data_IF_429285217584
#
_entry.id   IF_429285217584
#
_cell.length_a   1.000
_cell.length_b   1.000
_cell.length_c   1.000
_cell.angle_alpha   90.00
_cell.angle_beta   90.00
_cell.angle_gamma   90.00
#
_symmetry.space_group_name_H-M   'P 1'
#
loop_
_entity.id
_entity.type
_entity.pdbx_description
1 polymer ?
#
# COMPACT_ATOMS: atom_id res chain seq x y z
N UNK A 1 19.37 18.93 27.49
CA UNK A 1 18.23 18.49 27.18
C UNK A 1 17.36 17.37 28.25
N UNK A 2 18.01 16.82 28.95
CA UNK A 2 17.75 15.59 29.77
C UNK A 2 17.41 16.35 30.90
N UNK A 3 17.60 17.28 31.93
CA UNK A 3 17.00 18.27 32.79
C UNK A 3 16.00 19.21 32.90
N UNK A 4 15.67 19.34 31.04
CA UNK A 4 14.80 20.49 31.13
C UNK A 4 13.22 19.26 30.92
N UNK A 5 13.71 18.48 30.11
CA UNK A 5 12.22 16.95 30.48
C UNK A 5 12.07 16.46 31.72
N UNK A 6 12.92 16.48 32.11
CA UNK A 6 12.92 16.27 33.89
C UNK A 6 11.55 17.27 34.33
N UNK A 7 12.11 18.36 34.15
CA UNK A 7 11.77 19.47 35.01
C UNK A 7 10.38 19.94 34.51
N UNK A 8 10.19 19.76 32.84
CA UNK A 8 8.41 19.37 32.18
C UNK A 8 7.61 18.38 32.91
N UNK A 9 8.00 17.19 32.91
CA UNK A 9 7.29 16.21 33.72
C UNK A 9 7.15 16.51 35.21
N UNK A 10 7.99 16.98 35.85
CA UNK A 10 7.83 17.36 37.13
C UNK A 10 6.54 18.06 37.83
N UNK A 11 6.39 19.39 36.74
CA UNK A 11 5.63 20.71 36.81
C UNK A 11 4.56 19.62 36.27
N UNK A 12 4.37 18.43 35.48
CA UNK A 12 3.14 18.61 35.20
C UNK A 12 2.87 17.46 36.89
N UNK A 13 3.60 16.59 37.01
CA UNK A 13 3.06 15.55 38.00
C UNK A 13 2.96 16.75 39.57
N UNK A 14 3.46 17.93 39.83
CA UNK A 14 2.93 18.56 40.70
C UNK A 14 1.61 20.09 40.55
N UNK A 15 1.90 19.85 39.41
CA UNK A 15 0.62 21.04 38.63
C UNK A 15 -0.33 20.90 38.17
N UNK A 16 0.29 20.20 37.00
CA UNK A 16 -0.77 19.36 36.05
C UNK A 16 -1.99 19.73 36.38
N UNK A 17 -2.86 18.85 37.91
CA UNK A 17 -4.10 18.48 37.94
C UNK A 17 -5.02 20.13 38.39
N UNK A 18 -3.96 21.22 38.48
CA UNK A 18 -4.68 22.56 38.39
C UNK A 18 -4.36 23.54 36.73
N UNK A 19 -4.46 22.60 35.71
CA UNK A 19 -4.22 23.80 34.60
C UNK A 19 -5.65 23.27 33.74
N UNK A 20 -6.11 24.62 33.57
CA UNK A 20 -7.37 25.25 33.20
C UNK A 20 -7.36 24.00 30.91
N UNK A 21 -8.51 23.52 30.85
CA UNK A 21 -8.23 23.20 29.61
C UNK A 21 -8.05 24.60 28.42
N UNK A 22 -8.49 25.63 29.18
CA UNK A 22 -8.95 26.90 27.92
C UNK A 22 -7.82 27.64 27.64
N UNK A 23 -6.67 27.91 28.97
CA UNK A 23 -5.67 28.67 28.85
C UNK A 23 -4.49 27.74 29.25
N UNK A 24 -3.36 27.92 28.50
CA UNK A 24 -1.70 27.17 28.44
C UNK A 24 -1.30 28.12 29.69
N UNK A 25 -0.41 27.51 30.87
CA UNK A 25 0.22 28.36 32.10
C UNK A 25 1.13 29.09 30.88
N UNK A 26 1.33 30.27 31.85
CA UNK A 26 2.37 31.45 31.50
C UNK A 26 3.62 31.07 30.69
N UNK A 27 4.58 30.35 31.62
CA UNK A 27 5.27 28.95 31.02
C UNK A 27 5.18 28.63 29.49
N UNK A 28 4.12 27.56 29.73
CA UNK A 28 4.11 26.85 27.80
C UNK A 28 3.38 28.14 27.14
N UNK A 29 2.23 28.73 27.48
CA UNK A 29 2.22 30.37 26.31
C UNK A 29 3.07 30.91 25.82
N UNK A 30 4.48 31.22 26.72
CA UNK A 30 6.15 32.03 26.27
C UNK A 30 6.63 30.92 25.19
N UNK A 31 6.66 29.51 25.75
CA UNK A 31 7.15 28.33 24.50
C UNK A 31 6.34 28.72 23.52
N UNK A 32 5.26 28.33 23.58
CA UNK A 32 4.19 28.26 22.28
C UNK A 32 3.96 29.59 21.45
N UNK A 33 4.51 30.90 22.19
CA UNK A 33 4.42 32.06 20.82
C UNK A 33 5.95 31.81 20.32
N UNK A 34 6.91 31.48 21.17
CA UNK A 34 8.25 31.15 20.43
C UNK A 34 8.71 30.31 19.26
N UNK A 35 7.59 29.01 19.45
CA UNK A 35 8.00 28.19 18.73
C UNK A 35 7.20 28.56 16.80
N UNK A 36 6.14 29.47 17.47
CA UNK A 36 4.99 29.87 16.25
C UNK A 36 5.81 30.91 15.79
N UNK A 37 6.24 31.46 16.07
CA UNK A 37 7.11 32.84 15.45
C UNK A 37 8.40 32.64 14.93
N UNK A 38 8.04 32.39 13.40
CA UNK A 38 8.59 32.45 11.95
C UNK A 38 9.91 33.29 12.28
N UNK A 39 10.12 34.40 13.10
CA UNK A 39 11.30 35.22 12.88
C UNK A 39 12.24 34.79 13.61
N UNK A 40 11.95 33.65 15.04
CA UNK A 40 13.00 33.54 15.45
C UNK A 40 13.78 32.21 15.03
N UNK A 41 14.82 31.80 14.89
CA UNK A 41 15.84 31.12 14.09
C UNK A 41 15.27 29.54 14.31
N UNK A 42 15.62 28.88 13.12
CA UNK A 42 15.00 27.67 13.05
C UNK A 42 15.26 26.28 14.04
N UNK A 43 16.56 26.89 14.43
CA UNK A 43 17.51 25.95 15.41
C UNK A 43 16.56 26.04 16.63
N UNK A 44 15.80 26.70 17.16
CA UNK A 44 15.50 27.18 18.39
C UNK A 44 14.01 26.57 18.30
N UNK A 45 13.05 26.79 16.99
CA UNK A 45 11.72 26.56 16.92
C UNK A 45 12.07 24.76 16.86
N UNK A 46 13.23 23.99 16.38
CA UNK A 46 13.07 22.79 15.97
C UNK A 46 13.51 22.17 17.41
N UNK A 47 14.27 22.81 18.24
CA UNK A 47 14.39 22.74 19.85
C UNK A 47 13.59 22.43 20.17
N UNK A 48 12.34 23.59 20.12
CA UNK A 48 11.25 23.10 21.08
C UNK A 48 10.36 21.93 20.34
N UNK A 49 9.91 21.69 19.31
CA UNK A 49 9.74 20.48 18.60
C UNK A 49 9.84 19.59 19.00
N UNK A 50 11.18 19.04 19.28
CA UNK A 50 11.90 18.24 19.77
C UNK A 50 11.68 17.91 21.29
N UNK A 51 11.81 19.00 22.20
CA UNK A 51 11.14 18.99 23.30
C UNK A 51 9.13 18.08 23.72
N UNK A 52 8.43 18.83 22.59
CA UNK A 52 7.42 18.35 22.64
C UNK A 52 7.20 16.71 22.05
N UNK A 53 8.19 16.63 21.36
CA UNK A 53 8.14 15.07 21.16
C UNK A 53 8.17 14.13 21.79
N UNK A 54 9.72 14.64 23.01
CA UNK A 54 10.49 13.51 24.16
C UNK A 54 9.19 13.45 25.19
N UNK A 55 8.72 14.54 25.64
CA UNK A 55 7.29 14.28 26.47
C UNK A 55 5.89 15.00 26.13
N UNK A 56 5.31 14.27 25.11
CA UNK A 56 4.01 14.80 24.17
C UNK A 56 2.97 15.04 25.93
N UNK A 57 2.95 13.98 26.73
CA UNK A 57 2.09 14.03 27.92
C UNK A 57 2.34 15.44 28.58
N UNK A 58 3.17 15.87 28.70
CA UNK A 58 2.88 17.32 29.48
C UNK A 58 2.42 18.13 28.33
N UNK A 59 2.20 18.22 27.18
CA UNK A 59 1.49 18.92 26.43
C UNK A 59 -0.02 18.73 25.92
N UNK A 60 -0.15 16.87 26.66
CA UNK A 60 -1.44 16.39 25.98
C UNK A 60 -3.39 17.27 26.00
N UNK A 61 -2.96 18.18 27.00
CA UNK A 61 -4.45 18.92 27.23
C UNK A 61 -4.42 20.24 26.11
N UNK A 62 -3.56 20.26 25.38
CA UNK A 62 -3.15 21.35 24.64
C UNK A 62 -2.68 20.84 23.52
N UNK A 63 -3.27 20.03 22.71
CA UNK A 63 -2.44 19.18 22.07
C UNK A 63 -2.58 19.28 20.66
N UNK A 64 -3.86 20.23 20.53
CA UNK A 64 -4.49 20.60 18.78
C UNK A 64 -3.89 21.77 18.96
N UNK A 65 -3.45 22.49 19.72
CA UNK A 65 -2.74 23.42 19.67
C UNK A 65 -1.05 23.61 18.96
N UNK A 66 -0.47 22.60 19.83
CA UNK A 66 1.09 22.14 19.90
C UNK A 66 1.53 21.46 18.88
N UNK A 67 0.16 20.46 18.35
CA UNK A 67 0.62 19.60 16.59
C UNK A 67 0.63 20.51 15.97
N UNK A 68 -0.33 21.61 15.40
CA UNK A 68 0.01 22.06 14.57
C UNK A 68 1.66 23.14 14.40
N UNK A 69 1.57 23.87 15.56
CA UNK A 69 2.87 24.75 15.53
C UNK A 69 4.02 23.34 15.64
N UNK A 70 3.99 22.09 16.02
CA UNK A 70 5.35 21.39 15.68
C UNK A 70 5.30 21.03 14.05
N UNK A 71 4.41 20.87 13.77
CA UNK A 71 4.48 20.35 12.42
C UNK A 71 5.07 21.63 11.64
N UNK A 72 4.40 22.47 11.64
CA UNK A 72 4.93 24.04 11.13
C UNK A 72 6.44 24.10 11.30
N UNK A 73 6.99 24.08 11.96
CA UNK A 73 8.17 24.36 12.65
C UNK A 73 9.07 23.28 12.06
N UNK A 74 9.06 22.06 11.69
CA UNK A 74 9.26 20.85 11.71
C UNK A 74 9.54 20.99 9.76
N UNK A 75 8.12 21.57 8.61
CA UNK A 75 7.64 21.91 7.74
C UNK A 75 8.92 22.93 7.60
N UNK A 76 9.35 24.09 8.28
CA UNK A 76 10.11 24.99 8.01
C UNK A 76 11.91 24.95 8.00
N UNK A 77 12.17 23.85 9.11
CA UNK A 77 13.52 23.44 9.02
C UNK A 77 13.30 22.60 7.23
N UNK A 78 12.84 21.56 7.25
CA UNK A 78 12.68 20.81 5.81
C UNK A 78 13.21 21.78 4.77
N UNK A 79 12.52 22.78 4.78
CA UNK A 79 12.54 23.43 3.63
C UNK A 79 13.48 24.94 3.53
N UNK A 80 14.79 24.60 4.50
CA UNK A 80 15.79 25.17 5.16
C UNK A 80 17.02 24.80 4.86
N UNK A 81 16.59 22.86 4.67
CA UNK A 81 18.06 22.32 4.20
C UNK A 81 18.32 22.24 3.33
N UNK A 82 19.73 22.38 2.87
CA UNK A 82 20.28 21.63 1.54
C UNK A 82 19.72 20.56 0.66
N UNK A 83 19.60 19.53 1.38
CA UNK A 83 18.51 17.99 0.81
C UNK A 83 17.95 17.89 2.11
N UNK A 84 16.31 18.18 1.52
CA UNK A 84 15.49 17.51 2.30
C UNK A 84 15.41 16.11 2.51
N UNK A 85 15.17 15.70 3.45
CA UNK A 85 15.18 14.09 3.95
C UNK A 85 13.84 14.06 5.03
N UNK A 86 13.34 12.45 5.15
CA UNK A 86 12.54 12.27 5.78
C UNK A 86 12.97 12.09 6.81
N UNK A 87 13.50 12.57 7.87
CA UNK A 87 14.33 12.56 9.24
C UNK A 87 13.70 11.75 10.13
N UNK A 88 14.27 11.39 11.18
CA UNK A 88 14.10 10.86 12.14
C UNK A 88 13.26 11.84 13.32
N UNK A 89 12.74 13.21 12.92
CA UNK A 89 12.11 13.95 13.78
C UNK A 89 10.94 14.37 13.17
N UNK A 90 10.75 13.77 11.61
CA UNK A 90 9.72 14.19 10.83
C UNK A 90 8.78 12.75 11.38
N UNK A 91 9.49 11.48 11.23
CA UNK A 91 8.89 10.33 12.01
C UNK A 91 8.83 9.97 13.06
N UNK A 92 9.48 10.83 14.20
CA UNK A 92 8.65 11.03 15.49
C UNK A 92 7.71 11.66 15.34
N UNK A 93 7.64 12.42 14.12
CA UNK A 93 6.29 13.64 14.68
C UNK A 93 5.19 12.91 13.84
N UNK A 94 5.26 11.67 12.83
CA UNK A 94 4.24 11.18 12.32
C UNK A 94 3.71 9.97 13.11
N UNK A 95 4.49 9.29 14.22
CA UNK A 95 4.50 8.80 15.59
C UNK A 95 3.52 9.58 16.20
N UNK A 96 3.92 10.98 16.75
CA UNK A 96 2.91 11.76 17.36
C UNK A 96 1.71 11.89 17.23
N UNK A 97 1.40 11.86 15.66
CA UNK A 97 0.14 12.42 14.81
C UNK A 97 -0.84 10.65 14.92
N UNK A 98 0.34 9.49 14.33
CA UNK A 98 -0.62 8.47 14.47
C UNK A 98 -0.97 7.79 15.64
N UNK A 99 -0.34 7.43 16.60
CA UNK A 99 -0.04 6.78 17.75
C UNK A 99 -0.20 7.17 19.29
N UNK A 100 0.31 9.21 19.42
CA UNK A 100 0.00 9.85 20.67
C UNK A 100 -0.90 10.55 21.17
N UNK A 101 -0.96 10.92 19.51
CA UNK A 101 -1.80 12.63 19.29
C UNK A 101 -3.49 11.94 18.32
N UNK A 102 -4.00 10.75 18.32
CA UNK A 102 -4.57 10.48 17.26
C UNK A 102 -6.03 10.90 17.47
N UNK A 103 -6.22 11.51 18.46
CA UNK A 103 -7.62 11.80 18.62
C UNK A 103 -7.77 13.36 18.51
N UNK A 104 -6.66 13.94 18.13
CA UNK A 104 -6.95 15.33 17.53
C UNK A 104 -7.29 15.54 16.37
N UNK A 105 -8.41 16.39 16.14
CA UNK A 105 -9.37 16.62 15.12
C UNK A 105 -8.58 17.20 14.18
N UNK A 106 -8.47 17.04 13.05
CA UNK A 106 -7.48 17.47 12.15
C UNK A 106 -7.80 19.28 11.29
N UNK A 107 -9.22 19.47 11.44
CA UNK A 107 -9.79 20.17 10.90
C UNK A 107 -9.48 21.62 11.70
N UNK A 108 -8.70 21.21 13.46
CA UNK A 108 -8.08 22.44 13.78
C UNK A 108 -7.13 22.53 13.60
N UNK A 109 -5.83 22.06 12.69
CA UNK A 109 -4.86 21.93 11.96
C UNK A 109 -5.06 22.86 10.28
N UNK A 110 -6.11 23.51 10.29
CA UNK A 110 -6.14 24.04 9.28
C UNK A 110 -5.81 23.22 7.88
N UNK A 111 -4.84 24.22 7.26
CA UNK A 111 -4.24 23.58 5.68
C UNK A 111 -2.55 22.73 6.62
N UNK A 112 -2.23 22.36 7.58
CA UNK A 112 -1.04 21.49 7.99
C UNK A 112 -1.03 20.40 7.95
N UNK A 113 -2.16 19.64 7.65
CA UNK A 113 -2.28 18.19 7.42
C UNK A 113 -1.97 18.30 5.97
N UNK A 114 -2.80 19.08 4.87
CA UNK A 114 -2.25 18.88 3.63
C UNK A 114 -0.81 19.29 3.06
N UNK A 115 -0.26 20.24 3.85
CA UNK A 115 1.30 20.58 3.68
C UNK A 115 2.04 19.40 4.28
N UNK A 116 1.77 19.05 5.69
CA UNK A 116 2.57 17.99 5.72
C UNK A 116 2.60 16.53 5.06
N UNK A 117 1.25 16.03 4.43
CA UNK A 117 1.10 14.71 3.80
C UNK A 117 1.75 15.28 2.03
N UNK A 118 2.08 16.28 1.31
CA UNK A 118 2.13 16.43 0.80
C UNK A 118 3.89 16.86 0.31
N UNK A 119 4.27 17.26 1.63
CA UNK A 119 5.75 17.08 2.01
C UNK A 119 6.29 15.97 2.01
N UNK A 120 5.49 14.80 3.46
CA UNK A 120 6.17 13.64 3.19
C UNK A 120 6.05 12.93 1.91
N UNK A 121 5.19 13.27 1.03
CA UNK A 121 5.33 11.84 -0.26
C UNK A 121 6.25 12.96 -1.07
N UNK A 122 6.82 13.89 -0.81
CA UNK A 122 7.89 14.55 -1.87
C UNK A 122 9.16 13.46 -1.14
N UNK A 123 9.59 13.44 0.45
CA UNK A 123 10.77 13.17 1.08
C UNK A 123 10.48 11.46 0.32
N UNK A 124 9.65 11.14 0.06
CA UNK A 124 9.70 9.70 0.24
C UNK A 124 10.25 8.82 -0.87
N UNK A 125 10.42 9.66 -2.19
CA UNK A 125 11.66 8.76 -2.94
C UNK A 125 12.96 8.83 -2.63
N UNK A 126 13.28 7.19 -2.67
CA UNK A 126 14.72 7.33 -2.11
C UNK A 126 15.34 6.07 -2.51
N UNK A 127 17.02 6.12 -3.20
CA UNK A 127 17.50 5.51 -4.06
C UNK A 127 17.37 3.39 -2.77
N UNK A 128 17.25 3.85 -1.59
CA UNK A 128 17.59 2.58 -0.87
C UNK A 128 15.45 2.24 -0.65
N UNK A 129 15.94 0.81 -1.19
CA UNK A 129 14.13 0.45 -0.93
C UNK A 129 13.73 0.45 0.15
N UNK A 130 14.37 0.21 1.34
CA UNK A 130 13.96 -0.51 2.51
C UNK A 130 13.35 1.04 3.44
N UNK A 131 14.41 1.93 2.62
CA UNK A 131 13.83 3.49 3.65
C UNK A 131 12.88 3.73 2.89
N UNK A 132 12.40 3.84 1.61
CA UNK A 132 11.74 3.92 0.49
C UNK A 132 10.49 3.59 1.33
N UNK A 133 10.28 2.30 1.15
CA UNK A 133 9.45 1.47 1.66
C UNK A 133 8.42 2.13 3.11
N UNK A 134 9.76 2.07 3.89
CA UNK A 134 9.18 2.42 5.36
C UNK A 134 8.76 4.10 5.53
N UNK A 135 9.06 4.35 4.87
CA UNK A 135 8.59 6.37 4.31
C UNK A 135 7.49 6.12 4.00
N UNK A 136 7.00 5.26 2.66
CA UNK A 136 5.55 5.17 1.92
C UNK A 136 5.16 4.88 3.24
N UNK A 137 5.14 4.05 4.21
CA UNK A 137 4.00 3.64 5.01
C UNK A 137 3.68 4.65 6.16
N UNK A 138 4.45 5.24 6.54
CA UNK A 138 3.91 6.41 7.73
C UNK A 138 3.11 6.96 6.50
N UNK A 139 3.60 7.62 4.96
CA UNK A 139 2.40 8.38 4.14
C UNK A 139 0.97 7.71 3.95
N UNK A 140 1.37 6.48 3.95
CA UNK A 140 -0.06 6.06 3.47
C UNK A 140 -1.01 5.82 4.27
N UNK A 141 -0.50 5.55 5.78
CA UNK A 141 -0.86 5.31 6.92
C UNK A 141 -1.46 6.92 7.32
N UNK A 142 -0.55 7.84 6.97
CA UNK A 142 -1.29 9.10 7.60
C UNK A 142 -2.00 9.44 6.34
N UNK A 143 -2.52 9.62 4.83
CA UNK A 143 -3.46 9.84 4.02
C UNK A 143 -4.66 9.06 4.62
N UNK A 144 -4.71 7.94 4.75
CA UNK A 144 -5.65 6.86 5.35
C UNK A 144 -6.44 7.69 6.38
N UNK A 145 -6.18 7.85 7.62
CA UNK A 145 -5.86 8.79 9.04
C UNK A 145 -6.71 10.17 9.05
N UNK A 146 -6.22 10.77 7.86
CA UNK A 146 -6.04 11.97 7.34
C UNK A 146 -7.14 11.97 6.21
N UNK A 147 -7.84 11.50 5.69
CA UNK A 147 -8.44 11.10 4.97
C UNK A 147 -9.32 12.37 4.21
N UNK A 148 -10.32 12.99 5.13
CA UNK A 148 -11.21 13.47 5.54
C UNK A 148 -10.81 14.93 5.24
N UNK A 149 -9.33 15.42 5.41
CA UNK A 149 -8.69 16.87 5.87
C UNK A 149 -7.54 16.83 5.08
N UNK A 150 -6.67 16.29 5.06
CA UNK A 150 -5.57 15.97 4.14
C UNK A 150 -5.97 15.82 2.55
N UNK A 151 -5.81 16.69 1.92
CA UNK A 151 -5.44 16.81 -0.20
C UNK A 151 -4.40 16.76 -0.53
N UNK A 152 -4.36 15.67 -1.29
CA UNK A 152 -3.13 15.20 -1.87
C UNK A 152 -2.92 15.84 -3.03
N UNK A 153 -1.94 16.27 -3.49
CA UNK A 153 -1.30 16.46 -4.81
C UNK A 153 -1.50 15.82 -6.00
N UNK A 154 -2.65 15.52 -6.42
CA UNK A 154 -2.63 14.66 -7.50
C UNK A 154 -1.44 14.82 -8.91
N UNK A 155 -1.56 16.06 -9.03
CA UNK A 155 -0.31 16.72 -10.31
C UNK A 155 0.91 16.05 -9.80
N UNK A 156 1.47 16.53 -8.45
CA UNK A 156 2.56 15.67 -7.84
C UNK A 156 2.74 14.14 -7.75
N UNK A 157 1.87 13.57 -7.90
CA UNK A 157 1.78 11.89 -8.14
C UNK A 157 1.66 11.51 -9.56
N UNK A 158 0.82 12.60 -10.42
CA UNK A 158 1.54 11.92 -12.11
C UNK A 158 2.47 12.43 -12.29
N UNK A 159 3.03 13.48 -12.30
CA UNK A 159 4.24 13.66 -12.38
C UNK A 159 5.67 12.65 -12.17
N UNK A 160 5.00 11.90 -10.65
CA UNK A 160 5.89 10.81 -10.17
C UNK A 160 5.68 9.38 -10.79
N UNK A 161 4.67 9.13 -11.50
CA UNK A 161 4.19 8.35 -12.17
C UNK A 161 4.82 8.04 -13.52
N UNK A 162 5.14 9.07 -14.44
CA UNK A 162 5.72 9.73 -15.56
C UNK A 162 6.58 10.01 -15.29
N UNK A 163 7.28 10.25 -14.57
CA UNK A 163 8.94 10.10 -14.13
C UNK A 163 10.02 9.61 -15.38
N UNK A 164 10.98 10.85 -15.33
CA UNK A 164 11.54 10.40 -16.41
C UNK A 164 13.01 10.72 -16.20
N UNK A 165 13.38 10.44 -14.99
CA UNK A 165 14.57 10.55 -14.22
C UNK A 165 15.77 9.66 -14.81
N UNK A 166 16.77 10.07 -15.26
CA UNK A 166 18.22 9.74 -15.52
C UNK A 166 18.65 8.60 -15.08
N UNK A 167 18.68 8.98 -13.78
CA UNK A 167 18.81 7.78 -12.63
C UNK A 167 17.17 6.95 -12.46
N UNK A 168 17.85 5.96 -12.99
CA UNK A 168 16.60 4.67 -12.82
C UNK A 168 15.89 4.06 -11.76
N UNK A 169 16.74 4.01 -10.72
CA UNK A 169 16.61 3.63 -9.13
C UNK A 169 15.50 5.09 -8.24
N UNK A 170 15.86 5.99 -8.61
CA UNK A 170 15.20 7.35 -8.62
C UNK A 170 13.59 7.46 -9.54
N UNK A 171 13.55 7.26 -10.62
CA UNK A 171 12.73 6.91 -11.26
C UNK A 171 11.40 5.75 -10.26
N UNK A 172 12.43 4.87 -10.72
CA UNK A 172 11.45 3.42 -9.83
C UNK A 172 10.83 4.07 -8.22
N UNK A 173 11.72 4.78 -7.60
CA UNK A 173 11.54 5.12 -6.36
C UNK A 173 10.08 6.11 -6.57
N UNK A 174 10.41 7.30 -6.90
CA UNK A 174 9.03 7.51 -7.44
C UNK A 174 7.79 7.39 -8.00
N UNK A 175 7.83 6.27 -9.07
CA UNK A 175 6.70 5.38 -9.56
C UNK A 175 6.21 4.87 -8.24
N UNK A 176 6.99 3.96 -7.90
CA UNK A 176 6.49 3.18 -6.40
C UNK A 176 5.82 4.02 -4.90
N UNK A 177 6.37 5.17 -4.98
CA UNK A 177 5.58 5.99 -3.99
C UNK A 177 4.49 6.68 -4.72
N UNK A 178 4.15 7.26 -5.59
CA UNK A 178 3.10 7.35 -5.92
C UNK A 178 1.96 6.61 -6.39
N UNK A 179 2.17 5.32 -6.83
CA UNK A 179 1.16 4.13 -7.11
C UNK A 179 0.73 3.51 -5.51
N UNK A 180 1.82 3.65 -4.54
CA UNK A 180 1.18 3.51 -3.42
C UNK A 180 0.23 4.17 -2.62
N UNK A 181 0.75 5.80 -2.76
CA UNK A 181 0.16 6.81 -2.46
C UNK A 181 -1.61 6.82 -3.35
N UNK A 182 -1.41 6.38 -4.65
CA UNK A 182 -2.77 6.26 -4.97
C UNK A 182 -3.43 4.99 -4.59
N UNK A 183 -2.99 3.99 -4.41
CA UNK A 183 -3.70 2.82 -3.45
C UNK A 183 -4.24 3.29 -2.30
N UNK A 184 -3.83 4.23 -1.89
CA UNK A 184 -3.69 4.35 -0.26
C UNK A 184 -5.39 5.80 -0.28
N UNK A 185 -5.44 6.30 -1.81
CA UNK A 185 -5.84 7.33 -1.35
C UNK A 185 -7.47 6.41 -2.08
N UNK A 186 -7.34 6.11 -2.93
CA UNK A 186 -8.31 4.98 -3.46
C UNK A 186 -9.21 3.95 -2.06
N UNK A 187 -8.09 3.39 -1.13
CA UNK A 187 -8.64 2.68 -0.28
C UNK A 187 -9.54 2.93 1.02
N UNK A 188 -8.80 4.94 1.05
CA UNK A 188 -9.68 5.96 2.09
C UNK A 188 -10.94 6.16 1.54
N UNK A 189 -11.39 5.87 0.14
CA UNK A 189 -11.97 6.34 -0.32
C UNK A 189 -12.12 7.72 -1.10
N UNK A 190 -11.13 8.14 -1.50
CA UNK A 190 -10.56 9.02 -2.26
C UNK A 190 -10.49 9.09 -4.19
N UNK A 191 -11.59 8.65 -4.21
CA UNK A 191 -11.28 8.20 -5.45
C UNK A 191 -11.55 9.68 -6.85
N UNK A 192 -12.70 10.50 -6.19
CA UNK A 192 -13.17 11.50 -6.85
C UNK A 192 -11.94 12.36 -7.32
N UNK A 193 -11.00 12.29 -5.96
CA UNK A 193 -9.68 13.40 -6.13
C UNK A 193 -8.98 13.22 -7.25
N UNK A 194 -8.47 11.68 -7.38
CA UNK A 194 -7.88 11.08 -8.44
C UNK A 194 -8.10 11.32 -9.96
N UNK A 195 -9.25 11.94 -10.05
CA UNK A 195 -10.26 12.19 -11.20
C UNK A 195 -9.14 13.67 -11.93
N UNK A 196 -7.89 14.06 -11.44
CA UNK A 196 -7.37 15.41 -12.31
C UNK A 196 -6.63 14.56 -13.53
N UNK A 197 -6.62 16.06 -13.77
CA UNK A 197 -5.85 15.87 -15.46
C UNK A 197 -4.94 16.86 -14.96
N UNK A 198 -3.57 16.68 -15.46
CA UNK A 198 -2.47 17.60 -15.61
C UNK A 198 -2.69 18.69 -16.57
N UNK A 199 -1.89 19.55 -16.86
CA UNK A 199 -1.52 20.64 -18.30
C UNK A 199 -1.21 19.25 -19.41
N UNK A 200 -1.03 18.45 -19.26
CA UNK A 200 -0.70 17.31 -20.77
C UNK A 200 -1.70 16.65 -20.94
N UNK A 201 -2.94 16.98 -20.18
CA UNK A 201 -4.30 15.68 -20.03
C UNK A 201 -3.67 14.35 -19.77
N UNK A 202 -2.56 13.96 -19.07
CA UNK A 202 -2.24 12.64 -18.63
C UNK A 202 -2.78 12.34 -17.54
N UNK A 203 -3.12 11.47 -17.23
CA UNK A 203 -4.27 10.79 -15.52
C UNK A 203 -3.02 9.68 -15.25
N UNK A 204 -4.11 9.45 -13.62
CA UNK A 204 -3.35 8.80 -12.90
C UNK A 204 -3.42 6.78 -13.61
N UNK A 205 -4.76 7.02 -14.54
CA UNK A 205 -4.96 5.90 -14.99
C UNK A 205 -3.68 5.35 -16.34
N UNK A 206 -3.47 6.38 -17.67
CA UNK A 206 -2.70 6.24 -17.82
C UNK A 206 -0.92 6.25 -17.90
N UNK A 207 -0.85 6.84 -16.76
CA UNK A 207 0.15 6.87 -15.88
C UNK A 207 0.42 5.47 -14.96
N UNK A 208 -0.43 4.60 -14.72
CA UNK A 208 -0.61 3.35 -13.91
C UNK A 208 -0.26 2.55 -15.62
N UNK A 209 -0.70 2.17 -16.74
CA UNK A 209 -0.80 1.35 -17.67
C UNK A 209 0.84 2.16 -17.93
N UNK A 210 1.36 2.66 -18.02
CA UNK A 210 2.59 2.98 -18.61
C UNK A 210 4.11 2.41 -17.71
N UNK A 211 3.62 2.29 -16.05
CA UNK A 211 4.01 1.58 -14.67
C UNK A 211 3.93 0.27 -15.33
N UNK A 212 2.90 -0.67 -15.57
CA UNK A 212 2.66 -1.63 -16.27
C UNK A 212 3.44 -2.32 -17.33
N UNK A 213 4.02 -1.83 -17.80
CA UNK A 213 5.36 -2.03 -18.85
C UNK A 213 6.57 -2.37 -18.46
N UNK A 214 6.56 -1.47 -17.11
CA UNK A 214 8.16 -1.53 -16.29
C UNK A 214 8.58 -3.19 -16.89
N UNK A 215 9.79 -3.33 -16.32
CA UNK A 215 10.75 -4.63 -16.09
C UNK A 215 10.42 -5.11 -14.97
N UNK A 216 10.47 -4.31 -14.05
CA UNK A 216 10.67 -4.16 -12.63
C UNK A 216 9.46 -5.19 -11.84
N UNK A 217 9.78 -6.46 -11.36
CA UNK A 217 8.35 -6.75 -10.72
C UNK A 217 7.45 -6.31 -9.72
N UNK A 218 8.41 -5.20 -8.85
CA UNK A 218 7.68 -4.40 -7.33
C UNK A 218 7.08 -3.60 -8.51
N UNK A 219 7.26 -3.34 -9.38
CA UNK A 219 6.74 -1.94 -10.27
C UNK A 219 5.13 -1.86 -11.03
N UNK A 220 5.52 -3.22 -11.52
CA UNK A 220 4.49 -3.74 -12.59
C UNK A 220 3.12 -4.43 -11.51
N UNK A 221 3.63 -5.36 -10.94
CA UNK A 221 2.70 -5.73 -9.87
C UNK A 221 1.96 -4.62 -9.15
N UNK A 222 2.68 -3.86 -8.64
CA UNK A 222 1.99 -2.90 -7.62
C UNK A 222 0.93 -2.00 -8.67
N UNK A 223 1.52 -1.64 -9.85
CA UNK A 223 0.63 -1.01 -11.20
C UNK A 223 -0.69 -1.79 -11.05
N UNK A 224 -0.41 -3.30 -11.54
CA UNK A 224 -1.31 -4.07 -11.90
C UNK A 224 -2.44 -3.86 -10.86
N UNK A 225 -2.14 -4.10 -9.63
CA UNK A 225 -2.79 -3.86 -8.44
C UNK A 225 -3.77 -2.33 -8.17
N UNK A 226 -2.75 -1.50 -8.05
CA UNK A 226 -3.92 -0.21 -8.26
C UNK A 226 -4.62 -0.21 -9.43
N UNK A 227 -4.43 -0.37 -10.87
CA UNK A 227 -5.07 -0.66 -11.70
C UNK A 227 -6.46 -1.43 -11.40
N UNK A 228 -6.61 -2.54 -10.98
CA UNK A 228 -7.39 -3.15 -10.37
C UNK A 228 -8.41 -2.58 -9.24
N UNK A 229 -7.75 -2.24 -8.30
CA UNK A 229 -8.39 -1.05 -7.27
C UNK A 229 -9.10 0.14 -7.41
N UNK A 230 -8.70 0.36 -8.73
CA UNK A 230 -9.28 1.91 -9.08
C UNK A 230 -10.86 1.64 -9.74
N UNK A 231 -10.93 0.77 -11.00
CA UNK A 231 -11.61 -0.07 -11.27
C UNK A 231 -12.78 -0.68 -10.74
N UNK A 232 -12.49 -1.12 -8.76
CA UNK A 232 -13.52 -1.84 -8.30
C UNK A 232 -13.83 -0.26 -7.65
N UNK A 233 -13.57 0.42 -7.46
CA UNK A 233 -13.78 1.82 -6.48
C UNK A 233 -14.86 2.71 -7.71
N UNK A 234 -14.24 2.86 -9.09
CA UNK A 234 -14.77 3.60 -10.04
C UNK A 234 -15.26 2.80 -10.99
N UNK A 235 -16.50 2.77 -11.21
CA UNK A 235 -16.76 2.03 -12.67
C UNK A 235 -16.98 3.18 -13.43
N UNK A 236 -17.32 4.29 -13.27
CA UNK A 236 -17.01 5.40 -14.53
C UNK A 236 -15.97 5.40 -14.85
N UNK A 237 -14.77 4.38 -14.46
CA UNK A 237 -13.34 4.87 -15.29
C UNK A 237 -13.57 3.91 -16.34
N UNK A 238 -13.72 4.69 -17.36
CA UNK A 238 -13.69 4.37 -18.68
C UNK A 238 -13.32 2.68 -19.33
N UNK A 239 -14.36 2.04 -20.28
CA UNK A 239 -13.89 0.84 -20.67
C UNK A 239 -12.81 0.79 -21.75
N UNK A 240 -12.22 1.86 -21.71
CA UNK A 240 -11.42 2.07 -22.85
C UNK A 240 -9.98 1.23 -21.60
N UNK A 241 -9.78 2.04 -20.27
CA UNK A 241 -9.04 2.03 -19.16
C UNK A 241 -8.48 0.43 -19.27
N UNK A 242 -9.67 -0.54 -19.06
CA UNK A 242 -9.88 -1.57 -18.60
C UNK A 242 -9.87 -2.35 -19.77
N UNK A 243 -9.89 -2.12 -21.00
CA UNK A 243 -9.80 -2.56 -21.89
C UNK A 243 -7.97 -2.63 -22.62
N UNK A 244 -7.59 -1.36 -22.17
CA UNK A 244 -5.64 -1.05 -21.97
C UNK A 244 -5.43 -2.04 -21.09
N UNK A 245 -5.91 -2.20 -19.65
CA UNK A 245 -5.32 -3.11 -18.81
C UNK A 245 -5.27 -4.64 -18.95
N UNK A 246 -6.42 -5.51 -19.40
CA UNK A 246 -6.80 -6.53 -19.94
C UNK A 246 -5.54 -7.17 -20.71
N UNK A 247 -5.37 -6.07 -22.19
CA UNK A 247 -4.32 -6.35 -23.38
C UNK A 247 -3.12 -6.58 -22.68
N UNK A 248 -2.80 -5.64 -22.00
CA UNK A 248 -1.11 -5.55 -21.00
C UNK A 248 -1.44 -7.29 -20.16
N UNK A 249 -2.27 -7.94 -19.64
CA UNK A 249 -1.93 -8.89 -18.68
C UNK A 249 -2.08 -10.14 -19.97
N UNK A 250 -2.72 -10.02 -21.31
CA UNK A 250 -2.54 -10.94 -22.42
C UNK A 250 -1.62 -10.85 -23.29
N UNK A 251 -1.19 -9.44 -23.04
CA UNK A 251 0.19 -9.62 -24.06
C UNK A 251 1.42 -10.39 -23.69
N UNK A 252 1.38 -10.52 -22.32
CA UNK A 252 2.06 -10.74 -21.43
C UNK A 252 2.25 -12.51 -21.82
N UNK A 253 1.02 -13.33 -21.82
CA UNK A 253 0.76 -14.47 -21.91
C UNK A 253 1.04 -14.68 -24.04
N UNK A 254 0.76 -14.07 -24.30
CA UNK A 254 1.36 -14.37 -25.92
C UNK A 254 2.28 -14.24 -25.97
N UNK A 255 3.38 -13.74 -25.23
CA UNK A 255 4.71 -13.82 -25.08
C UNK A 255 5.18 -14.68 -24.58
N UNK A 256 4.30 -15.64 -24.10
CA UNK A 256 4.98 -16.38 -23.05
C UNK A 256 5.75 -15.98 -21.94
N UNK A 257 5.60 -14.95 -21.27
CA UNK A 257 6.23 -14.77 -19.95
C UNK A 257 4.98 -14.75 -18.85
N UNK A 258 5.16 -16.35 -18.69
CA UNK A 258 4.47 -16.93 -17.97
C UNK A 258 4.25 -15.89 -16.52
N UNK A 259 5.23 -15.95 -15.81
CA UNK A 259 5.54 -15.62 -14.16
C UNK A 259 4.85 -14.12 -14.76
N UNK A 260 5.06 -13.40 -15.37
CA UNK A 260 4.53 -11.98 -15.06
C UNK A 260 2.76 -11.98 -15.96
N UNK A 261 2.75 -12.66 -16.85
CA UNK A 261 1.10 -13.04 -16.90
C UNK A 261 -0.08 -13.20 -15.66
N UNK A 262 0.64 -14.13 -14.99
CA UNK A 262 0.04 -14.71 -13.68
C UNK A 262 0.49 -14.08 -12.19
N UNK A 263 1.27 -12.94 -12.41
CA UNK A 263 1.43 -12.02 -11.61
C UNK A 263 0.97 -10.53 -12.06
N UNK A 264 1.11 -10.02 -13.56
CA UNK A 264 -0.06 -9.13 -13.45
C UNK A 264 -1.53 -9.43 -13.45
N UNK A 265 -1.90 -11.03 -13.63
CA UNK A 265 -3.43 -11.31 -13.55
C UNK A 265 -3.71 -11.71 -11.64
N UNK A 266 -2.96 -11.62 -11.08
CA UNK A 266 -3.08 -12.15 -9.46
C UNK A 266 -3.41 -10.75 -9.13
N UNK A 267 -2.55 -9.57 -9.29
CA UNK A 267 -2.59 -8.51 -8.68
C UNK A 267 -3.58 -7.33 -9.20
N UNK A 268 -4.47 -7.62 -9.99
CA UNK A 268 -5.23 -7.08 -10.92
C UNK A 268 -6.54 -7.10 -10.43
N UNK A 269 -6.63 -8.62 -10.03
CA UNK A 269 -8.12 -9.37 -9.84
C UNK A 269 -8.27 -9.64 -8.24
N UNK A 270 -6.97 -9.13 -7.50
CA UNK A 270 -6.95 -9.07 -6.07
C UNK A 270 -8.63 -8.18 -5.85
N UNK A 271 -8.39 -7.01 -5.65
CA UNK A 271 -9.81 -6.48 -5.68
C UNK A 271 -11.46 -6.49 -6.39
N UNK A 272 -10.95 -6.61 -7.76
CA UNK A 272 -11.69 -6.90 -8.89
C UNK A 272 -12.10 -8.73 -9.09
N UNK A 273 -12.50 -9.12 -8.96
CA UNK A 273 -12.57 -10.45 -9.48
C UNK A 273 -13.61 -10.51 -10.72
N UNK A 274 -14.23 -9.50 -11.32
CA UNK A 274 -14.24 -9.59 -12.71
C UNK A 274 -13.41 -9.12 -13.68
N UNK A 275 -11.99 -8.95 -13.50
CA UNK A 275 -11.44 -8.83 -14.43
C UNK A 275 -10.99 -9.98 -14.82
N UNK A 276 -11.00 -11.46 -14.43
CA UNK A 276 -10.99 -12.82 -14.80
C UNK A 276 -12.34 -12.92 -15.69
N UNK A 277 -12.00 -12.68 -16.93
CA UNK A 277 -13.52 -12.89 -17.93
C UNK A 277 -12.84 -14.70 -18.29
N UNK A 278 -13.34 -15.71 -19.47
CA UNK A 278 -14.05 -16.78 -20.35
C UNK A 278 -12.15 -16.33 -20.80
N UNK A 279 -12.13 -15.80 -21.06
CA UNK A 279 -10.75 -15.70 -22.07
C UNK A 279 -9.28 -15.64 -21.32
N UNK A 280 -9.23 -14.71 -20.13
CA UNK A 280 -8.31 -14.96 -19.24
C UNK A 280 -8.36 -16.24 -18.01
N UNK A 281 -9.73 -17.09 -17.80
CA UNK A 281 -10.13 -18.38 -17.56
C UNK A 281 -9.44 -19.40 -18.16
N UNK A 282 -9.43 -19.51 -19.87
CA UNK A 282 -9.20 -20.77 -20.34
C UNK A 282 -7.54 -20.17 -20.62
N UNK A 283 -6.95 -19.07 -20.51
CA UNK A 283 -5.41 -18.82 -20.31
C UNK A 283 -4.76 -19.48 -19.09
N UNK A 284 -5.35 -18.91 -17.88
CA UNK A 284 -5.22 -19.32 -16.93
C UNK A 284 -4.99 -20.94 -16.84
N UNK A 285 -6.34 -21.87 -17.06
CA UNK A 285 -6.19 -23.27 -17.52
C UNK A 285 -4.86 -23.73 -17.78
N UNK A 286 -4.60 -23.00 -19.35
CA UNK A 286 -3.58 -23.36 -19.94
C UNK A 286 -2.15 -23.75 -19.28
N UNK A 287 -2.00 -22.32 -18.55
CA UNK A 287 -1.15 -22.53 -17.41
C UNK A 287 -0.66 -23.06 -16.32
N UNK A 288 -1.85 -23.44 -15.93
CA UNK A 288 -2.19 -24.03 -14.75
C UNK A 288 -1.09 -24.82 -14.56
N UNK A 289 -1.08 -26.35 -15.42
CA UNK A 289 -0.33 -27.65 -15.53
C UNK A 289 1.59 -27.35 -15.16
N UNK A 290 1.94 -26.20 -16.16
CA UNK A 290 3.15 -25.03 -16.19
C UNK A 290 3.33 -24.30 -14.72
N UNK A 291 2.42 -24.00 -14.11
CA UNK A 291 2.71 -23.20 -12.84
C UNK A 291 3.36 -24.30 -11.68
N UNK A 292 2.20 -25.23 -11.55
CA UNK A 292 2.31 -26.43 -10.19
C UNK A 292 3.71 -26.36 -9.84
N UNK A 293 4.82 -26.71 -10.83
CA UNK A 293 5.88 -27.08 -10.62
C UNK A 293 7.21 -26.30 -9.88
N UNK A 294 6.86 -25.22 -10.10
CA UNK A 294 7.37 -23.82 -9.42
C UNK A 294 6.55 -23.04 -8.57
N UNK A 295 6.78 -23.10 -7.52
CA UNK A 295 6.60 -22.99 -6.33
C UNK A 295 5.62 -21.19 -5.82
N UNK A 296 6.54 -20.19 -6.71
CA UNK A 296 6.00 -18.73 -6.63
C UNK A 296 5.20 -18.67 -8.13
N UNK A 297 4.87 -19.74 -8.87
CA UNK A 297 3.76 -19.23 -10.18
C UNK A 297 2.65 -20.08 -9.41
N UNK A 298 3.03 -21.47 -8.96
CA UNK A 298 1.85 -21.73 -8.41
C UNK A 298 1.00 -21.00 -7.39
N UNK A 299 1.59 -20.19 -6.36
CA UNK A 299 0.81 -19.00 -5.46
C UNK A 299 0.16 -18.43 -6.18
N UNK A 300 0.58 -17.33 -7.09
CA UNK A 300 0.08 -16.70 -8.14
C UNK A 300 -1.64 -16.91 -8.72
N UNK A 301 -1.11 -18.40 -9.33
CA UNK A 301 -2.32 -18.53 -10.26
C UNK A 301 -3.34 -19.71 -9.34
N UNK A 302 -3.01 -20.07 -7.87
CA UNK A 302 -3.82 -20.36 -6.84
C UNK A 302 -4.63 -19.03 -6.35
N UNK A 303 -4.01 -17.61 -6.30
CA UNK A 303 -4.60 -16.38 -5.66
C UNK A 303 -5.61 -16.26 -7.13
N UNK A 304 -4.90 -16.12 -8.01
CA UNK A 304 -5.53 -16.33 -9.64
C UNK A 304 -7.12 -16.94 -9.45
N UNK A 305 -7.14 -18.25 -9.10
CA UNK A 305 -8.14 -19.15 -9.62
C UNK A 305 -9.10 -18.85 -8.01
N UNK A 306 -8.96 -18.48 -6.47
CA UNK A 306 -9.80 -17.95 -5.93
C UNK A 306 -9.99 -16.40 -6.33
N UNK A 307 -9.75 -15.90 -7.42
CA UNK A 307 -10.74 -14.29 -7.47
C UNK A 307 -11.64 -15.49 -9.03
N UNK A 308 -11.18 -15.96 -9.33
CA UNK A 308 -11.86 -16.70 -10.51
C UNK A 308 -12.99 -17.41 -10.07
N UNK A 309 -13.23 -18.31 -8.92
CA UNK A 309 -13.71 -18.54 -8.45
C UNK A 309 -14.69 -17.74 -7.37
N UNK A 310 -14.44 -16.33 -7.07
CA UNK A 310 -15.02 -15.40 -6.80
C UNK A 310 -15.66 -14.41 -7.68
N UNK A 311 -15.67 -15.06 -8.89
CA UNK A 311 -16.84 -14.16 -9.91
C UNK A 311 -17.61 -14.62 -10.57
N UNK A 312 -19.01 -14.40 -10.19
CA UNK A 312 -19.98 -15.19 -10.63
C UNK A 312 -20.18 -15.74 -12.05
N UNK A 313 -19.51 -14.75 -12.46
CA UNK A 313 -19.43 -14.68 -14.04
C UNK A 313 -19.04 -15.88 -15.22
N UNK A 314 -17.83 -16.08 -13.73
CA UNK A 314 -16.98 -17.62 -14.52
C UNK A 314 -16.95 -18.68 -13.36
N UNK A 315 -17.30 -18.44 -12.03
CA UNK A 315 -17.35 -19.01 -11.29
C UNK A 315 -17.94 -20.91 -11.49
N UNK A 316 -19.18 -20.41 -12.75
CA UNK A 316 -19.35 -22.37 -12.69
C UNK A 316 -18.82 -23.25 -14.04
N UNK A 317 -17.98 -22.10 -15.02
CA UNK A 317 -16.99 -22.61 -15.62
C UNK A 317 -15.30 -23.44 -14.69
N UNK A 318 -15.49 -22.40 -13.94
CA UNK A 318 -14.07 -22.34 -13.16
C UNK A 318 -13.56 -23.92 -12.97
N UNK A 319 -14.70 -24.89 -12.57
CA UNK A 319 -14.29 -26.15 -12.14
C UNK A 319 -13.70 -26.80 -13.27
N UNK A 320 -14.43 -27.13 -14.40
CA UNK A 320 -13.99 -27.46 -15.48
C UNK A 320 -12.78 -27.58 -16.02
N UNK A 321 -12.16 -26.01 -15.94
CA UNK A 321 -10.99 -25.63 -16.28
C UNK A 321 -9.70 -26.17 -15.82
N UNK A 322 -9.67 -26.26 -13.85
CA UNK A 322 -9.25 -26.76 -12.98
C UNK A 322 -8.50 -27.78 -12.72
N UNK A 323 -10.23 -29.03 -12.88
CA UNK A 323 -10.51 -30.30 -12.44
C UNK A 323 -9.20 -31.10 -12.70
N UNK A 324 -8.31 -31.12 -13.56
CA UNK A 324 -7.56 -32.10 -14.00
C UNK A 324 -5.94 -31.51 -13.12
N UNK A 325 -5.78 -30.57 -12.73
CA UNK A 325 -4.66 -30.39 -12.30
C UNK A 325 -4.89 -30.01 -10.73
N UNK A 326 -6.34 -30.23 -10.04
CA UNK A 326 -6.98 -29.71 -8.82
C UNK A 326 -5.82 -30.78 -7.69
N UNK A 327 -5.73 -31.89 -7.99
CA UNK A 327 -5.52 -32.90 -7.04
C UNK A 327 -3.83 -32.53 -6.71
N UNK A 328 -3.31 -31.69 -7.94
CA UNK A 328 -1.88 -31.74 -7.33
C UNK A 328 -1.89 -30.08 -6.53
N UNK A 329 -2.71 -29.23 -6.97
CA UNK A 329 -2.83 -28.25 -6.67
C UNK A 329 -3.12 -28.36 -4.51
N UNK A 330 -4.35 -29.05 -4.25
CA UNK A 330 -4.56 -29.44 -2.69
C UNK A 330 -3.31 -30.60 -2.32
N UNK A 331 -2.40 -31.27 -3.16
CA UNK A 331 -1.54 -31.82 -2.63
C UNK A 331 -0.05 -31.17 -2.85
N UNK A 332 -0.20 -29.80 -3.09
CA UNK A 332 1.02 -28.97 -3.14
C UNK A 332 1.53 -28.62 -1.65
N UNK A 333 3.20 -28.87 -1.98
CA UNK A 333 3.56 -28.71 -0.73
C UNK A 333 4.03 -27.51 0.13
N UNK A 334 2.96 -26.47 -0.32
CA UNK A 334 3.37 -24.86 -0.08
C UNK A 334 1.82 -24.92 0.87
N UNK A 335 1.48 -24.44 2.16
CA UNK A 335 0.22 -24.49 2.81
C UNK A 335 0.03 -23.07 1.79
N UNK A 336 0.39 -22.18 2.04
CA UNK A 336 -0.43 -20.87 1.59
C UNK A 336 -1.15 -21.50 0.08
N UNK A 337 -0.57 -22.05 -0.80
CA UNK A 337 -1.14 -22.71 -2.34
C UNK A 337 -2.59 -23.47 -2.22
N UNK A 338 -2.50 -24.29 -0.88
CA UNK A 338 -3.45 -25.47 -0.37
C UNK A 338 -4.75 -24.55 0.41
N UNK A 339 -4.46 -23.09 1.13
CA UNK A 339 -5.07 -22.22 1.46
C UNK A 339 -5.67 -21.46 0.38
N UNK A 340 -5.25 -21.13 -0.67
CA UNK A 340 -5.99 -20.18 -1.35
C UNK A 340 -6.54 -21.32 -2.25
N UNK A 341 -6.76 -22.54 -2.66
CA UNK A 341 -7.46 -23.61 -3.57
C UNK A 341 -8.69 -24.03 -2.89
N UNK A 342 -8.66 -24.16 -1.84
CA UNK A 342 -9.23 -24.37 -0.62
C UNK A 342 -10.74 -23.31 -0.37
N UNK A 343 -10.33 -22.33 -0.80
CA UNK A 343 -10.72 -20.58 -0.78
C UNK A 343 -11.76 -20.78 -1.68
N UNK A 344 -10.59 -21.53 -2.99
CA UNK A 344 -11.63 -21.24 -4.25
C UNK A 344 -12.74 -22.67 -4.65
N UNK A 345 -12.26 -23.41 -3.83
CA UNK A 345 -13.27 -24.58 -3.68
C UNK A 345 -14.39 -24.23 -2.96
N UNK A 346 -14.19 -23.57 -2.10
CA UNK A 346 -15.49 -23.56 -0.94
C UNK A 346 -16.31 -21.99 -2.14
N UNK A 347 -16.22 -21.51 -2.54
CA UNK A 347 -16.53 -20.45 -3.33
C UNK A 347 -17.54 -21.32 -4.53
N UNK A 348 -16.75 -22.74 -5.45
CA UNK A 348 -16.87 -23.49 -6.10
C UNK A 348 -18.58 -24.29 -5.74
N UNK A 349 -18.61 -24.47 -4.40
CA UNK A 349 -19.37 -25.18 -4.03
C UNK A 349 -20.87 -24.98 -4.56
N UNK A 350 -21.28 -24.03 -4.13
CA UNK A 350 -22.82 -23.63 -4.98
C UNK A 350 -22.76 -23.56 -6.07
N UNK A 351 -22.10 -24.40 -7.16
CA UNK A 351 -21.72 -23.43 -8.39
C UNK A 351 -21.70 -25.48 -8.86
N UNK A 352 -21.55 -26.50 -8.35
CA UNK A 352 -20.78 -27.58 -8.56
C UNK A 352 -22.21 -29.00 -8.58
N UNK A 353 -21.90 -29.63 -9.59
CA UNK A 353 -23.38 -30.27 -9.98
C UNK A 353 -22.65 -31.87 -9.14
N UNK A 354 -23.84 -32.75 -8.86
CA UNK A 354 -23.40 -33.59 -8.09
C UNK A 354 -22.26 -34.76 -8.79
N UNK A 355 -22.11 -34.88 -10.08
CA UNK A 355 -21.16 -35.43 -10.40
C UNK A 355 -19.85 -34.82 -10.22
N UNK A 356 -19.82 -33.50 -10.02
CA UNK A 356 -18.72 -32.63 -9.98
C UNK A 356 -18.06 -32.66 -8.89
N UNK A 357 -18.92 -32.72 -7.67
CA UNK A 357 -18.57 -33.06 -6.38
C UNK A 357 -18.25 -34.10 -6.24
N UNK A 358 -18.70 -35.44 -6.68
CA UNK A 358 -18.03 -36.68 -6.62
C UNK A 358 -16.77 -37.00 -7.13
N UNK A 359 -16.19 -36.19 -8.12
CA UNK A 359 -14.81 -35.56 -8.63
C UNK A 359 -13.91 -35.30 -7.59
N UNK A 360 -14.73 -33.72 -6.97
CA UNK A 360 -13.76 -32.91 -6.41
C UNK A 360 -13.26 -34.10 -4.98
N UNK A 361 -14.25 -34.56 -4.52
CA UNK A 361 -14.03 -35.76 -3.07
C UNK A 361 -12.89 -36.83 -4.00
N UNK A 362 -12.75 -37.15 -5.09
CA UNK A 362 -12.19 -38.25 -5.46
C UNK A 362 -10.28 -37.66 -5.81
N UNK A 363 -10.65 -36.12 -6.13
CA UNK A 363 -9.34 -35.43 -6.43
C UNK A 363 -8.63 -35.19 -5.11
N UNK A 364 -9.17 -35.36 -4.09
CA UNK A 364 -9.47 -34.80 -2.56
C UNK A 364 -8.48 -36.02 -2.22
N UNK A 365 -8.58 -37.10 -1.95
CA UNK A 365 -8.50 -38.48 -1.46
C UNK A 365 -7.49 -38.83 -2.62
N UNK A 366 -7.13 -38.86 -3.99
CA UNK A 366 -5.74 -38.72 -4.69
C UNK A 366 -4.94 -37.63 -4.61
N UNK A 367 -5.17 -36.11 -3.73
CA UNK A 367 -4.47 -35.11 -3.48
C UNK A 367 -3.48 -35.80 -2.00
N UNK A 368 -4.46 -36.64 -1.37
CA UNK A 368 -3.75 -36.96 -0.11
C UNK A 368 -3.15 -37.98 0.07
N UNK A 369 -3.29 -38.97 -1.14
CA UNK A 369 -2.70 -40.24 -1.26
C UNK A 369 -1.04 -39.69 -1.94
N UNK A 370 -1.32 -38.38 -2.78
CA UNK A 370 0.33 -37.85 -3.55
C UNK A 370 0.88 -37.14 -2.64
N UNK A 371 0.62 -36.61 -1.51
CA UNK A 371 0.99 -35.93 -0.38
C UNK A 371 1.69 -37.27 0.81
N UNK A 372 1.14 -38.29 0.85
CA UNK A 372 1.50 -39.58 1.23
C UNK A 372 2.81 -40.22 0.98
N UNK A 373 2.94 -39.95 -0.23
CA UNK A 373 4.01 -40.61 -1.03
C UNK A 373 5.52 -39.99 -0.40
N UNK A 374 6.83 -40.88 -0.23
CA UNK A 374 7.98 -40.43 0.32
C UNK A 374 8.59 -40.39 -1.19
N UNK A 375 8.91 -38.77 -0.86
CA UNK A 375 9.87 -38.41 -1.95
C UNK A 375 10.71 -39.27 -3.43
N UNK A 376 9.92 -38.98 -4.47
CA UNK A 376 10.60 -39.38 -5.31
C UNK A 376 11.13 -38.37 -6.20
N UNK A 377 11.68 -37.19 -5.78
CA UNK A 377 12.96 -36.43 -6.34
C UNK A 377 13.61 -35.80 -5.24
N UNK A 378 14.32 -36.25 -5.30
CA UNK A 378 15.98 -35.75 -4.06
C UNK A 378 16.27 -34.56 -4.94
N UNK A 379 17.12 -33.66 -4.27
CA UNK A 379 17.95 -32.87 -4.55
C UNK A 379 17.09 -30.97 -4.62
N UNK A 380 16.90 -29.90 -4.25
CA UNK A 380 18.21 -29.14 -3.55
C UNK A 380 17.90 -28.38 -2.48
N UNK A 381 17.84 -28.26 -0.92
CA UNK A 381 18.04 -27.42 0.14
C UNK A 381 18.95 -26.86 0.12
N UNK A 382 19.71 -25.49 -0.37
CA UNK A 382 20.23 -24.13 -0.25
C UNK A 382 19.51 -23.30 -0.62
N UNK A 383 18.80 -22.24 0.42
CA UNK A 383 18.96 -21.11 1.33
C UNK A 383 18.91 -20.33 0.76
N UNK A 384 18.48 -19.39 1.48
CA UNK A 384 18.10 -17.56 1.62
C UNK A 384 16.10 -17.11 0.99
N UNK A 385 15.37 -17.01 1.90
CA UNK A 385 14.99 -16.03 1.59
C UNK A 385 15.46 -15.11 3.03
N UNK A 386 15.35 -13.67 2.68
CA UNK A 386 15.30 -12.55 3.16
C UNK A 386 13.97 -12.07 2.61
N UNK A 387 13.21 -11.37 3.64
CA UNK A 387 11.76 -10.31 3.45
C UNK A 387 10.58 -11.16 3.05
N UNK A 388 10.33 -11.09 4.50
CA UNK A 388 8.42 -11.18 4.83
C UNK A 388 8.59 -9.69 5.78
#
# INVERSE_FOLDING_TARGET
>A
MISLLRVLMQMKTDFGSGWEEKAMPGWMKKLFGVIVDRSVGVNVRLFLAKVVLNVPEVFVMYRSSWLGAVIEALLDVNASQRVPELNYILRDCCNLVLNTWNDVVPSALKDTPCRLANELIKLCPVRNDMIRDSNVLFVTELIAFWKDSARVDVSLLINYINADDEDTKIKSAKQFTALQSVSAMLNAGLANDLRWKDDEERTIEDGIILVMRSKAASLYTLAAEAGGLSYSIDHSLGKDFMRKLKNLIVSSYDAEDFGRFLALLRNASMHQPKIIDPIMLQRLSFVLPKAIPVDAWALLAADSLSSAAANDFVAKETFAHVQSTLGRLIAHRHPVVQHSILKAISCLLDYLTLPELERLILDGDEGLTLAKAPDLLGRTFQGWMPWL
#
